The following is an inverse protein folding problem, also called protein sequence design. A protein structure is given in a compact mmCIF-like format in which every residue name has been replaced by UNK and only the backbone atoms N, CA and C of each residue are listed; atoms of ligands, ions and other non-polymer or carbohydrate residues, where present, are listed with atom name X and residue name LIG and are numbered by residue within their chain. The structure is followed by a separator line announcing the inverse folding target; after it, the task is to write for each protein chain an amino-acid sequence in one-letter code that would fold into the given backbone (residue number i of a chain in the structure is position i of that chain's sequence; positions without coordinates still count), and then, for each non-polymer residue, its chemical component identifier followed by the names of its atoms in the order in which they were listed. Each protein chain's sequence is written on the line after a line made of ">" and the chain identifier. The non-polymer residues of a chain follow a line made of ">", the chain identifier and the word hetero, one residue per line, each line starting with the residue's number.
data_IF_142863715667
#
_entry.id   IF_142863715667
#
_cell.length_a   1.000
_cell.length_b   1.000
_cell.length_c   1.000
_cell.angle_alpha   90.00
_cell.angle_beta   90.00
_cell.angle_gamma   90.00
#
_symmetry.space_group_name_H-M   'P 1'
#
loop_
_entity.id
_entity.type
_entity.pdbx_description
1 polymer ?
#
# COMPACT_ATOMS: atom_id res chain seq x y z
N UNK A 1 -52.85 -30.08 -63.99
CA UNK A 1 -54.40 -30.39 -63.56
C UNK A 1 -54.59 -30.42 -61.78
N UNK A 2 -55.76 -29.68 -61.36
CA UNK A 2 -56.63 -29.32 -60.07
C UNK A 2 -55.38 -28.58 -58.95
N UNK A 3 -55.81 -27.54 -58.30
CA UNK A 3 -56.27 -26.87 -57.51
C UNK A 3 -56.39 -27.85 -56.04
N UNK A 4 -56.53 -26.92 -54.80
CA UNK A 4 -57.16 -25.38 -54.46
C UNK A 4 -56.62 -25.22 -52.98
N UNK A 5 -57.08 -24.26 -52.82
CA UNK A 5 -57.53 -23.49 -51.68
C UNK A 5 -57.14 -24.16 -50.01
N UNK A 6 -56.44 -23.98 -48.96
CA UNK A 6 -56.83 -22.42 -48.31
C UNK A 6 -57.04 -22.89 -46.80
N UNK A 7 -56.60 -22.28 -45.83
CA UNK A 7 -57.04 -22.04 -44.48
C UNK A 7 -56.28 -21.53 -42.90
N UNK A 8 -56.41 -20.45 -42.81
CA UNK A 8 -55.86 -19.34 -41.50
C UNK A 8 -56.21 -20.63 -40.32
N UNK A 9 -54.71 -20.70 -39.50
CA UNK A 9 -55.33 -20.40 -38.34
C UNK A 9 -54.26 -19.62 -37.39
N UNK A 10 -55.02 -18.83 -36.82
CA UNK A 10 -54.23 -17.84 -35.56
C UNK A 10 -53.71 -19.29 -34.72
N UNK A 11 -52.40 -19.45 -34.41
CA UNK A 11 -51.89 -19.68 -32.95
C UNK A 11 -50.86 -18.70 -32.26
N UNK A 12 -51.62 -18.09 -31.58
CA UNK A 12 -50.52 -16.89 -30.53
C UNK A 12 -49.06 -17.89 -29.94
N UNK A 13 -48.41 -17.49 -30.53
CA UNK A 13 -46.86 -17.80 -29.41
C UNK A 13 -46.93 -17.08 -28.36
N UNK A 14 -47.42 -17.34 -27.22
CA UNK A 14 -47.12 -16.70 -25.67
C UNK A 14 -45.58 -16.31 -25.51
N UNK A 15 -45.00 -15.66 -25.89
CA UNK A 15 -43.42 -15.62 -25.57
C UNK A 15 -43.72 -15.47 -23.96
N UNK A 16 -43.23 -16.22 -23.39
CA UNK A 16 -42.78 -16.41 -21.99
C UNK A 16 -41.33 -15.39 -21.59
N UNK A 17 -41.64 -14.56 -21.75
CA UNK A 17 -40.49 -13.08 -21.04
C UNK A 17 -40.04 -13.75 -19.51
N UNK A 18 -39.16 -14.43 -19.78
CA UNK A 18 -38.66 -15.16 -18.30
C UNK A 18 -37.58 -14.06 -17.83
N UNK A 19 -38.57 -13.11 -16.90
CA UNK A 19 -37.92 -12.38 -16.20
C UNK A 19 -36.65 -12.87 -15.69
N UNK A 20 -35.53 -13.56 -16.38
CA UNK A 20 -33.85 -12.84 -15.79
C UNK A 20 -33.94 -11.39 -14.58
N UNK A 21 -35.07 -11.55 -13.37
CA UNK A 21 -34.08 -10.86 -12.57
C UNK A 21 -32.65 -10.63 -12.01
N UNK A 22 -32.19 -9.45 -12.99
CA UNK A 22 -30.56 -9.36 -12.10
C UNK A 22 -31.18 -8.57 -10.82
N UNK A 23 -30.08 -9.52 -10.28
CA UNK A 23 -29.73 -9.26 -9.00
C UNK A 23 -28.83 -8.40 -8.98
N UNK A 24 -29.10 -7.12 -8.95
CA UNK A 24 -28.39 -5.98 -8.31
C UNK A 24 -26.74 -5.86 -8.84
N UNK A 25 -26.69 -4.62 -9.57
CA UNK A 25 -25.21 -4.32 -9.90
C UNK A 25 -24.48 -4.21 -8.37
N UNK A 26 -23.52 -4.15 -7.99
CA UNK A 26 -22.85 -3.91 -7.10
C UNK A 26 -22.70 -2.41 -7.16
N UNK A 27 -21.73 -1.11 -5.94
CA UNK A 27 -21.86 -0.25 -6.32
C UNK A 27 -21.46 0.48 -7.33
N UNK A 28 -22.01 1.18 -8.24
CA UNK A 28 -21.73 2.39 -9.39
C UNK A 28 -20.61 2.24 -10.14
N UNK A 29 -20.53 1.99 -11.45
CA UNK A 29 -19.87 2.80 -12.48
C UNK A 29 -20.64 3.80 -12.06
N UNK A 30 -19.82 5.24 -11.14
CA UNK A 30 -20.84 6.16 -11.13
C UNK A 30 -20.23 7.43 -10.59
N UNK A 31 -19.12 6.71 -9.69
CA UNK A 31 -18.84 7.40 -7.90
C UNK A 31 -17.70 8.36 -8.29
N UNK A 32 -17.79 9.85 -8.67
CA UNK A 32 -17.20 10.62 -8.97
C UNK A 32 -15.71 10.36 -8.11
N UNK A 33 -14.88 9.37 -8.29
CA UNK A 33 -13.43 9.60 -7.65
C UNK A 33 -12.63 11.19 -7.95
N UNK A 34 -12.14 11.43 -6.28
CA UNK A 34 -11.89 13.36 -6.89
C UNK A 34 -10.61 12.60 -5.69
N UNK A 35 -9.62 13.04 -6.09
CA UNK A 35 -8.37 13.22 -5.12
C UNK A 35 -8.68 13.92 -3.80
N UNK A 36 -8.81 13.81 -2.96
CA UNK A 36 -8.57 15.08 -1.79
C UNK A 36 -7.67 15.79 -1.65
N UNK A 37 -7.74 16.50 -1.25
CA UNK A 37 -6.76 18.21 -1.37
C UNK A 37 -5.18 17.52 -0.91
N UNK A 38 -5.15 16.79 0.45
CA UNK A 38 -4.05 16.38 1.32
C UNK A 38 -3.80 14.81 1.19
N UNK A 39 -4.33 14.24 0.23
CA UNK A 39 -3.60 12.76 -0.17
C UNK A 39 -4.97 11.78 0.44
N UNK A 40 -5.16 11.92 1.82
CA UNK A 40 -5.83 11.05 2.46
C UNK A 40 -7.20 12.06 3.50
N UNK A 41 -7.62 13.23 2.92
CA UNK A 41 -8.58 14.28 3.82
C UNK A 41 -8.16 15.60 2.72
N UNK A 42 -9.34 16.26 3.07
CA UNK A 42 -9.36 17.55 2.97
C UNK A 42 -8.74 18.71 3.34
N UNK A 43 -8.41 18.32 4.93
CA UNK A 43 -8.28 18.86 5.92
C UNK A 43 -7.38 17.98 6.77
N UNK A 44 -6.44 18.13 7.23
CA UNK A 44 -5.84 17.32 8.19
C UNK A 44 -5.80 17.74 9.59
N UNK A 45 -5.79 16.70 10.24
CA UNK A 45 -6.35 16.86 11.69
C UNK A 45 -5.17 17.08 13.02
N UNK A 46 -5.08 17.18 13.94
CA UNK A 46 -4.09 17.32 15.15
C UNK A 46 -3.49 15.95 15.41
N UNK A 47 -3.99 14.94 15.20
CA UNK A 47 -2.96 13.63 15.18
C UNK A 47 -1.70 13.59 14.28
N UNK A 48 -2.22 14.40 12.88
CA UNK A 48 -0.54 14.44 12.23
C UNK A 48 0.35 14.98 12.80
N UNK A 49 0.38 15.99 13.85
CA UNK A 49 1.44 16.87 14.18
C UNK A 49 2.34 15.77 15.05
N UNK A 50 2.59 14.68 15.26
CA UNK A 50 3.00 13.54 16.18
C UNK A 50 3.01 12.55 15.75
N UNK A 51 4.40 12.29 15.91
CA UNK A 51 5.18 10.80 15.01
C UNK A 51 4.44 9.60 15.81
N UNK A 52 4.65 8.44 15.75
CA UNK A 52 4.18 7.17 16.71
C UNK A 52 4.88 7.01 17.99
N UNK A 53 6.24 7.93 17.89
CA UNK A 53 6.83 7.79 19.20
C UNK A 53 6.95 9.36 20.10
N UNK A 54 6.26 10.32 19.69
CA UNK A 54 5.28 11.64 19.98
C UNK A 54 6.37 12.46 19.35
N UNK A 55 6.87 12.34 19.15
CA UNK A 55 7.86 13.30 18.12
C UNK A 55 6.75 14.65 17.28
N UNK A 56 7.11 15.51 17.23
CA UNK A 56 6.83 16.76 16.68
C UNK A 56 7.30 16.80 15.19
N UNK A 57 6.93 17.93 14.42
CA UNK A 57 7.58 18.25 13.17
C UNK A 57 8.87 18.63 13.42
N UNK A 58 9.95 18.70 12.27
CA UNK A 58 11.19 18.62 12.46
C UNK A 58 11.96 19.46 11.14
N UNK A 59 11.76 20.59 11.08
CA UNK A 59 12.41 20.94 9.95
C UNK A 59 13.77 20.30 9.44
N UNK A 60 14.43 20.75 10.56
CA UNK A 60 16.13 19.77 10.37
C UNK A 60 15.91 18.33 10.40
N UNK A 61 15.08 17.73 10.58
CA UNK A 61 14.93 16.10 10.65
C UNK A 61 14.41 15.98 8.92
N UNK A 62 13.92 16.79 8.05
CA UNK A 62 13.33 17.12 6.61
C UNK A 62 14.33 16.85 5.58
N UNK A 63 14.72 17.62 6.19
CA UNK A 63 16.19 18.85 5.47
C UNK A 63 17.32 17.84 5.48
N UNK A 64 17.77 17.02 6.72
CA UNK A 64 19.41 15.20 7.22
C UNK A 64 18.49 14.80 6.22
N UNK A 65 17.64 14.28 6.01
CA UNK A 65 17.11 12.84 5.39
C UNK A 65 16.76 13.24 3.88
N UNK A 66 16.42 14.40 3.12
CA UNK A 66 16.66 14.58 1.87
C UNK A 66 18.13 14.67 1.11
N UNK A 67 19.00 15.40 2.58
CA UNK A 67 20.30 15.46 1.68
C UNK A 67 21.01 14.42 1.84
N UNK A 68 20.28 13.32 3.12
CA UNK A 68 21.54 12.54 2.73
C UNK A 68 21.20 11.17 1.62
N UNK A 69 19.57 11.12 1.40
CA UNK A 69 18.96 10.72 0.48
C UNK A 69 19.51 10.77 -1.01
N UNK A 70 20.01 12.50 -1.02
CA UNK A 70 21.01 12.97 -2.04
C UNK A 70 22.19 12.98 -2.55
N UNK A 71 22.62 13.11 -1.24
CA UNK A 71 24.63 13.04 -1.02
C UNK A 71 25.35 11.55 -1.05
N UNK A 72 24.24 10.48 -0.63
CA UNK A 72 24.54 9.12 -0.42
C UNK A 72 23.91 8.59 -0.97
N UNK A 73 23.05 8.49 -2.15
CA UNK A 73 22.40 7.59 -2.92
C UNK A 73 23.40 6.76 -3.67
N UNK A 74 24.75 6.72 -4.08
CA UNK A 74 25.39 5.77 -4.44
C UNK A 74 25.62 4.63 -3.73
N UNK A 75 25.88 5.31 -2.12
CA UNK A 75 26.23 4.20 -0.81
C UNK A 75 24.80 3.12 -0.83
N UNK A 76 23.89 3.77 -0.88
CA UNK A 76 22.62 3.09 -0.53
C UNK A 76 22.16 2.26 -2.04
N UNK A 77 22.50 2.31 -2.79
CA UNK A 77 22.47 1.78 -4.06
C UNK A 77 23.57 0.11 -3.64
N UNK A 78 24.77 0.36 -3.48
CA UNK A 78 25.82 -0.55 -3.42
C UNK A 78 25.30 -1.52 -2.43
N UNK A 79 24.79 -0.85 -1.20
CA UNK A 79 24.27 -1.27 0.26
C UNK A 79 23.00 -2.38 -0.09
N UNK A 80 22.25 -1.85 -0.89
CA UNK A 80 21.00 -2.61 -1.68
C UNK A 80 21.42 -3.93 -2.45
N UNK A 81 22.28 -3.63 -2.91
CA UNK A 81 23.18 -4.58 -3.91
C UNK A 81 23.40 -5.75 -3.55
N UNK A 82 24.46 -5.52 -2.09
CA UNK A 82 25.15 -6.30 -1.50
C UNK A 82 23.90 -7.13 -0.50
N UNK A 83 22.56 -6.92 -0.28
CA UNK A 83 21.61 -7.30 0.66
C UNK A 83 21.51 -8.90 -0.25
N UNK A 84 21.22 -9.94 0.83
CA UNK A 84 20.99 -11.40 0.71
C UNK A 84 19.58 -11.80 0.76
N UNK A 85 19.44 -13.10 0.79
CA UNK A 85 17.92 -13.62 1.20
C UNK A 85 17.99 -13.53 2.96
N UNK A 86 18.65 -14.03 3.53
CA UNK A 86 19.02 -13.22 5.08
C UNK A 86 18.96 -12.35 5.18
N UNK A 87 20.09 -11.31 4.82
CA UNK A 87 20.06 -9.83 5.23
C UNK A 87 20.05 -8.62 4.45
N UNK A 88 18.87 -7.65 4.83
CA UNK A 88 18.79 -6.95 4.04
C UNK A 88 19.48 -5.41 4.14
N UNK A 89 20.29 -4.99 3.94
CA UNK A 89 20.91 -3.97 3.87
C UNK A 89 20.67 -2.37 3.71
N UNK A 90 19.02 -2.35 4.23
CA UNK A 90 18.25 -1.34 3.84
C UNK A 90 18.01 -0.22 4.70
N UNK A 91 18.40 -0.13 6.48
CA UNK A 91 18.13 0.24 7.07
C UNK A 91 18.50 2.13 7.29
N UNK A 92 19.65 2.20 7.21
CA UNK A 92 20.32 3.54 6.71
C UNK A 92 19.25 3.81 5.41
N UNK A 93 19.02 3.69 3.86
CA UNK A 93 18.11 3.78 3.07
C UNK A 93 16.98 4.42 3.66
N UNK A 94 16.61 3.32 4.06
CA UNK A 94 14.75 3.58 4.88
C UNK A 94 15.14 4.51 5.95
N UNK A 95 15.78 5.04 6.69
CA UNK A 95 15.79 5.98 7.94
C UNK A 95 15.11 7.71 7.32
N UNK A 96 15.76 7.68 5.78
CA UNK A 96 15.52 9.01 5.42
C UNK A 96 14.39 9.23 4.72
N UNK A 97 13.10 8.50 4.35
CA UNK A 97 11.66 8.46 4.21
C UNK A 97 10.52 8.51 4.67
N UNK A 98 11.12 8.30 6.19
CA UNK A 98 10.11 8.43 7.41
C UNK A 98 10.43 9.71 8.14
N UNK A 99 11.44 10.67 8.08
CA UNK A 99 11.08 12.05 8.31
C UNK A 99 10.32 12.59 7.08
N UNK A 100 10.48 12.13 6.36
CA UNK A 100 10.09 13.17 4.71
C UNK A 100 8.54 12.84 5.06
N UNK A 101 7.94 11.82 4.62
CA UNK A 101 6.78 11.31 4.85
C UNK A 101 5.66 12.26 6.52
N UNK A 102 6.14 12.22 7.65
CA UNK A 102 6.05 12.46 8.59
C UNK A 102 5.81 13.74 8.64
N UNK A 103 6.78 14.72 8.28
CA UNK A 103 6.92 16.44 8.18
C UNK A 103 5.85 16.88 7.18
N UNK A 104 5.75 15.91 6.05
CA UNK A 104 4.80 16.49 5.11
C UNK A 104 3.09 16.54 5.33
N UNK A 105 3.01 15.43 5.90
CA UNK A 105 1.39 15.82 6.65
C UNK A 105 2.07 17.05 7.77
N UNK A 106 2.33 16.60 9.21
CA UNK A 106 2.48 17.32 9.62
C UNK A 106 2.62 19.27 9.02
N UNK A 107 3.68 19.47 8.13
CA UNK A 107 3.72 20.62 7.51
C UNK A 107 2.01 20.54 7.08
N UNK A 108 1.56 20.11 6.47
CA UNK A 108 0.04 20.54 5.87
C UNK A 108 -0.97 21.03 7.06
N UNK A 109 -1.01 19.77 8.11
CA UNK A 109 -1.91 19.87 9.19
C UNK A 109 -1.73 21.24 10.24
N UNK A 110 -0.24 21.77 9.84
CA UNK A 110 0.08 22.87 10.64
C UNK A 110 -0.22 24.09 10.14
N UNK A 111 -0.09 23.99 8.96
CA UNK A 111 -0.32 25.21 7.64
C UNK A 111 0.93 25.79 7.73
N UNK A 112 2.14 24.90 7.66
CA UNK A 112 3.51 25.66 8.08
C UNK A 112 4.16 25.24 6.36
N UNK A 113 3.97 26.71 5.76
CA UNK A 113 4.77 26.88 4.59
C UNK A 113 6.26 26.81 3.98
N UNK A 114 7.20 27.16 5.39
CA UNK A 114 8.45 27.03 5.11
C UNK A 114 9.00 25.46 5.81
N UNK A 115 8.07 24.41 6.21
CA UNK A 115 8.52 23.30 6.39
C UNK A 115 8.28 22.72 5.51
N UNK A 116 6.68 22.80 4.36
CA UNK A 116 6.32 22.77 3.14
C UNK A 116 7.74 22.73 1.87
N UNK A 117 8.26 23.81 2.27
CA UNK A 117 8.95 24.63 0.94
C UNK A 117 10.36 23.88 1.43
N UNK A 118 10.81 23.83 2.48
CA UNK A 118 12.06 22.83 3.05
C UNK A 118 11.91 21.24 2.12
N UNK A 119 10.89 20.49 2.48
CA UNK A 119 10.71 19.30 1.76
C UNK A 119 10.32 19.57 0.30
N UNK A 120 10.16 20.13 -0.62
CA UNK A 120 9.48 20.42 -1.65
C UNK A 120 10.71 20.93 -2.37
N UNK A 121 11.39 21.51 -2.03
CA UNK A 121 12.98 21.59 -2.33
C UNK A 121 14.29 20.73 -2.32
N UNK A 122 14.01 19.88 -1.32
CA UNK A 122 14.53 18.64 -1.17
C UNK A 122 14.11 17.61 -2.88
N UNK A 123 13.05 17.52 -2.44
CA UNK A 123 12.16 16.39 -3.75
C UNK A 123 12.56 17.13 -5.23
N UNK A 124 12.74 18.61 -5.26
CA UNK A 124 13.10 19.25 -6.70
C UNK A 124 14.25 18.75 -6.84
N UNK A 125 15.23 19.27 -5.63
CA UNK A 125 16.76 18.53 -6.06
C UNK A 125 17.46 17.24 -6.21
N UNK A 126 16.50 16.16 -5.66
CA UNK A 126 16.38 14.81 -6.19
C UNK A 126 15.77 14.65 -7.60
N UNK A 127 15.11 15.37 -7.56
CA UNK A 127 14.57 15.07 -9.07
C UNK A 127 15.37 16.00 -10.28
N UNK A 128 15.99 16.65 -9.98
CA UNK A 128 16.82 17.63 -11.20
C UNK A 128 18.05 17.25 -11.00
N UNK A 129 18.52 16.52 -9.85
CA UNK A 129 20.04 15.56 -10.55
C UNK A 129 19.31 13.82 -10.89
N UNK A 130 18.58 13.77 -11.36
CA UNK A 130 18.29 12.30 -11.84
C UNK A 130 18.37 11.26 -10.41
N UNK A 131 18.72 11.36 -9.39
CA UNK A 131 18.71 10.30 -8.40
C UNK A 131 18.00 9.15 -8.51
N UNK A 132 18.21 8.30 -8.17
CA UNK A 132 17.70 6.89 -8.26
C UNK A 132 16.75 6.60 -9.52
N UNK A 133 17.31 6.71 -10.70
CA UNK A 133 16.65 6.71 -11.71
C UNK A 133 17.39 5.59 -12.99
N UNK A 134 19.01 6.14 -13.50
CA UNK A 134 19.66 5.44 -14.17
C UNK A 134 20.82 5.85 -13.49
N UNK A 135 21.58 5.39 -12.00
CA UNK A 135 22.84 5.12 -11.66
C UNK A 135 23.68 3.86 -12.39
N UNK A 136 24.96 3.40 -11.75
CA UNK A 136 25.36 2.50 -12.10
C UNK A 136 24.58 1.68 -10.72
N UNK A 137 24.51 0.37 -11.04
CA UNK A 137 24.03 -0.90 -10.07
C UNK A 137 22.84 -1.37 -9.47
N UNK A 138 22.26 0.16 -10.07
CA UNK A 138 20.37 0.48 -9.98
C UNK A 138 19.77 -0.37 -10.24
N UNK A 139 19.44 -1.20 -10.43
CA UNK A 139 18.09 -2.51 -11.04
C UNK A 139 17.12 -1.89 -10.95
N UNK A 140 16.37 -2.47 -12.14
CA UNK A 140 14.72 -2.32 -12.30
C UNK A 140 14.54 -3.77 -12.14
N UNK A 141 13.22 -3.66 -11.71
CA UNK A 141 12.28 -5.06 -11.69
C UNK A 141 12.53 -5.57 -12.85
N UNK A 142 12.40 -5.01 -14.27
CA UNK A 142 12.39 -5.88 -15.24
C UNK A 142 14.01 -6.61 -15.21
N UNK A 143 15.23 -6.09 -14.99
CA UNK A 143 16.36 -6.49 -14.56
C UNK A 143 16.89 -7.52 -13.70
N UNK A 144 16.05 -7.04 -12.37
CA UNK A 144 15.91 -7.93 -11.29
C UNK A 144 15.08 -9.11 -11.67
N UNK A 145 14.07 -9.09 -12.20
CA UNK A 145 13.29 -10.56 -12.76
C UNK A 145 14.07 -11.35 -13.28
N UNK A 146 15.25 -11.17 -14.39
CA UNK A 146 15.94 -11.57 -15.64
C UNK A 146 17.43 -11.82 -14.80
N UNK A 147 17.05 -11.96 -13.58
CA UNK A 147 18.46 -12.51 -12.47
C UNK A 147 17.53 -13.69 -11.74
N UNK A 148 18.57 -14.28 -11.08
CA UNK A 148 18.20 -15.95 -10.49
C UNK A 148 17.30 -15.27 -9.33
N UNK A 149 16.58 -16.21 -8.87
CA UNK A 149 15.32 -15.87 -7.72
C UNK A 149 15.97 -15.97 -6.44
N UNK A 150 15.85 -14.79 -5.26
CA UNK A 150 16.88 -15.08 -4.21
C UNK A 150 16.22 -16.49 -3.30
N UNK A 151 17.04 -17.32 -2.89
CA UNK A 151 17.69 -18.50 -2.44
C UNK A 151 18.14 -19.53 -3.50
N UNK A 152 18.13 -18.95 -4.83
CA UNK A 152 17.85 -19.94 -6.16
C UNK A 152 19.88 -20.29 -6.21
N UNK A 153 20.62 -19.08 -5.90
CA UNK A 153 22.25 -19.06 -6.18
C UNK A 153 22.29 -19.43 -4.06
N UNK A 154 21.53 -19.83 -3.66
CA UNK A 154 21.96 -19.69 -1.95
C UNK A 154 21.86 -18.74 -1.11
N UNK A 155 21.25 -18.52 0.01
CA UNK A 155 20.92 -17.91 1.32
C UNK A 155 21.58 -16.48 1.05
N UNK A 156 22.94 -16.66 0.81
CA UNK A 156 24.21 -16.00 0.88
C UNK A 156 23.87 -15.26 -0.10
N UNK A 157 23.58 -15.28 -1.12
CA UNK A 157 24.15 -14.58 -2.55
C UNK A 157 23.47 -13.48 -2.11
N UNK A 158 23.70 -12.62 -3.21
CA UNK A 158 22.81 -10.92 -3.85
C UNK A 158 21.29 -11.36 -3.89
N UNK A 159 20.55 -11.11 -3.56
CA UNK A 159 19.13 -10.74 -3.70
C UNK A 159 18.95 -10.11 -4.68
N UNK A 160 18.71 -10.08 -5.92
CA UNK A 160 18.47 -9.24 -7.13
C UNK A 160 17.31 -8.30 -6.69
N UNK A 161 15.82 -8.51 -6.34
CA UNK A 161 14.99 -8.43 -6.08
C UNK A 161 14.72 -6.85 -4.85
N UNK A 162 15.93 -6.66 -4.01
CA UNK A 162 16.10 -6.34 -2.77
C UNK A 162 15.90 -4.78 -3.47
N UNK A 163 17.03 -4.18 -4.49
CA UNK A 163 16.97 -2.86 -4.73
C UNK A 163 15.91 -2.35 -5.35
N UNK A 164 15.43 -3.12 -6.34
CA UNK A 164 14.15 -2.51 -6.74
C UNK A 164 13.23 -2.38 -6.17
N UNK A 165 12.83 -3.25 -4.99
CA UNK A 165 11.92 -3.25 -4.25
C UNK A 165 11.80 -1.94 -2.84
N UNK A 166 13.28 -1.78 -2.20
CA UNK A 166 13.39 -0.29 -1.25
C UNK A 166 13.41 1.03 -2.19
N UNK A 167 13.95 0.63 -3.35
CA UNK A 167 13.85 1.81 -4.26
C UNK A 167 12.04 1.76 -4.59
N UNK A 168 11.48 1.41 -5.15
CA UNK A 168 9.98 1.31 -5.27
C UNK A 168 9.64 2.15 -3.91
N UNK A 169 9.85 1.53 -2.78
CA UNK A 169 9.35 2.09 -1.52
C UNK A 169 9.58 3.16 -1.20
N UNK A 170 11.22 3.74 -1.79
CA UNK A 170 11.72 5.01 -1.28
C UNK A 170 10.26 6.53 -2.52
N UNK A 171 10.60 5.56 -3.42
CA UNK A 171 9.70 6.26 -4.18
C UNK A 171 8.04 6.42 -3.77
N UNK A 172 7.26 5.45 -3.02
CA UNK A 172 6.00 5.34 -3.27
C UNK A 172 5.80 6.61 -1.63
N UNK A 173 6.79 6.77 -0.60
CA UNK A 173 7.02 7.62 0.22
C UNK A 173 7.05 9.08 -0.28
N UNK A 174 8.30 8.88 -1.30
CA UNK A 174 8.25 10.64 -1.81
C UNK A 174 6.65 11.28 -2.84
N UNK A 175 6.44 10.18 -3.31
CA UNK A 175 5.05 10.62 -4.12
C UNK A 175 3.88 10.66 -3.08
N UNK A 176 3.79 9.76 -1.88
CA UNK A 176 2.93 10.27 -1.07
C UNK A 176 3.32 12.07 -0.28
N UNK A 177 4.42 12.01 0.05
CA UNK A 177 5.03 13.39 0.10
C UNK A 177 4.40 14.06 -0.64
N UNK A 178 4.91 14.60 -2.47
CA UNK A 178 4.17 15.81 -2.90
C UNK A 178 2.92 15.51 -3.15
N UNK A 179 2.20 14.29 -2.90
CA UNK A 179 0.32 14.40 -3.53
C UNK A 179 0.14 15.16 -1.91
N UNK A 180 0.73 14.59 -0.44
CA UNK A 180 0.24 15.71 1.02
C UNK A 180 0.40 17.12 0.54
N UNK A 181 1.53 17.32 0.08
CA UNK A 181 1.60 18.81 -0.05
C UNK A 181 1.74 19.81 -1.37
N UNK A 182 0.46 18.92 -2.08
CA UNK A 182 -0.17 19.76 -3.74
C UNK A 182 -0.33 20.76 -3.60
N UNK A 183 -1.48 21.51 -2.56
CA UNK A 183 -1.25 22.54 -2.24
C UNK A 183 -0.20 23.35 -2.29
N UNK A 184 0.64 23.12 -1.89
CA UNK A 184 2.09 24.21 -1.65
C UNK A 184 3.22 23.90 -3.36
N UNK A 185 3.26 23.29 -3.87
CA UNK A 185 3.58 23.24 -5.07
C UNK A 185 3.02 24.31 -5.99
N UNK A 186 4.17 25.00 -6.64
CA UNK A 186 4.11 26.04 -7.76
C UNK A 186 3.98 25.10 -9.09
N UNK A 187 3.94 25.49 -10.26
CA UNK A 187 3.92 24.99 -11.59
C UNK A 187 5.46 24.96 -12.06
N UNK A 188 6.29 24.99 -11.05
CA UNK A 188 8.08 25.41 -11.42
C UNK A 188 8.01 24.19 -10.65
N UNK A 189 7.85 23.64 -9.47
CA UNK A 189 7.93 22.62 -8.65
C UNK A 189 7.47 21.46 -9.76
N UNK A 190 6.36 21.91 -9.91
CA UNK A 190 5.41 20.46 -10.98
C UNK A 190 6.10 20.29 -12.21
N UNK A 191 6.82 21.13 -12.68
CA UNK A 191 7.33 21.11 -14.17
C UNK A 191 9.07 20.26 -13.81
N UNK A 192 9.73 20.43 -12.59
CA UNK A 192 11.01 19.74 -11.75
C UNK A 192 10.61 18.26 -11.89
N UNK A 193 9.34 18.20 -10.84
CA UNK A 193 9.05 16.74 -10.59
C UNK A 193 8.81 15.74 -11.55
N UNK A 194 7.59 16.25 -12.15
CA UNK A 194 6.56 15.14 -13.14
C UNK A 194 7.52 14.29 -13.68
N UNK A 195 8.70 14.56 -14.89
CA UNK A 195 9.88 13.79 -15.48
C UNK A 195 10.65 12.86 -14.60
N UNK A 196 10.52 13.36 -13.67
CA UNK A 196 11.55 12.29 -12.25
C UNK A 196 10.88 11.12 -12.13
N UNK A 197 9.05 11.38 -11.24
CA UNK A 197 8.71 10.84 -10.85
C UNK A 197 7.99 10.03 -12.22
N UNK A 198 7.45 10.01 -13.05
CA UNK A 198 7.38 9.41 -14.02
C UNK A 198 7.95 8.80 -15.04
N UNK A 199 9.08 9.05 -14.69
CA UNK A 199 10.44 7.36 -15.22
C UNK A 199 10.06 6.49 -13.95
N UNK A 200 10.54 6.99 -12.70
CA UNK A 200 10.56 6.26 -12.06
C UNK A 200 9.18 5.37 -11.65
N UNK A 201 7.97 6.11 -11.81
CA UNK A 201 6.69 5.17 -11.63
C UNK A 201 6.41 4.25 -12.94
N UNK A 202 6.71 4.17 -13.97
CA UNK A 202 6.86 3.68 -14.96
C UNK A 202 7.89 2.20 -14.86
N UNK A 203 9.23 2.71 -13.94
CA UNK A 203 10.23 1.83 -13.98
C UNK A 203 10.58 0.58 -12.85
N UNK A 204 9.71 1.45 -11.89
CA UNK A 204 9.47 0.78 -10.61
C UNK A 204 8.09 0.45 -9.91
N UNK A 205 7.02 2.01 -9.90
CA UNK A 205 6.15 1.51 -9.06
C UNK A 205 4.83 0.48 -9.92
N UNK A 206 4.86 0.26 -11.17
CA UNK A 206 3.52 0.38 -12.16
C UNK A 206 3.60 -1.06 -12.07
N UNK A 207 5.15 -1.71 -12.50
CA UNK A 207 5.75 -2.87 -12.55
C UNK A 207 5.50 -3.87 -11.56
N UNK A 208 5.68 -2.96 -10.29
CA UNK A 208 5.45 -3.59 -8.96
C UNK A 208 3.77 -3.89 -8.55
N UNK A 209 3.23 -2.72 -8.72
CA UNK A 209 1.55 -2.81 -8.47
C UNK A 209 0.71 -3.48 -9.10
N UNK A 210 1.14 -3.61 -10.55
CA UNK A 210 0.48 -4.45 -11.48
C UNK A 210 0.59 -5.58 -12.00
N UNK A 211 1.94 -6.28 -11.07
CA UNK A 211 2.37 -7.45 -10.79
C UNK A 211 1.42 -8.88 -10.40
N UNK A 212 1.74 -10.11 -10.72
CA UNK A 212 0.80 -11.15 -9.97
C UNK A 212 1.47 -11.62 -8.69
N UNK A 213 1.31 -10.61 -7.56
CA UNK A 213 1.73 -10.94 -6.34
C UNK A 213 1.05 -12.06 -5.96
N UNK A 214 1.88 -12.64 -4.95
CA UNK A 214 0.62 -13.92 -4.17
C UNK A 214 0.57 -12.84 -2.70
N UNK A 215 -0.66 -12.60 -2.10
CA UNK A 215 -0.56 -11.78 -1.05
C UNK A 215 -0.44 -10.49 -1.41
N UNK A 216 -0.29 -9.95 0.13
CA UNK A 216 -0.32 -8.51 0.27
C UNK A 216 0.60 -7.64 1.28
N UNK A 217 1.13 -6.94 0.49
CA UNK A 217 2.47 -6.21 1.24
C UNK A 217 2.50 -4.21 1.04
N UNK A 218 3.51 -4.06 1.07
CA UNK A 218 3.64 -2.49 1.17
C UNK A 218 2.71 -1.81 0.50
N UNK A 219 1.96 -0.29 0.68
CA UNK A 219 1.27 0.36 0.41
C UNK A 219 0.16 -0.57 -0.17
N UNK A 220 -0.46 -1.49 0.06
CA UNK A 220 -1.37 -2.38 -0.23
C UNK A 220 -0.86 -3.64 -2.12
N UNK A 221 0.09 -3.27 -1.75
CA UNK A 221 1.05 -3.80 -3.22
C UNK A 221 1.16 -2.52 -4.27
N UNK A 222 1.70 -1.65 -3.55
CA UNK A 222 1.87 -0.24 -4.22
C UNK A 222 0.76 0.58 -4.53
N UNK A 223 -0.61 0.13 -4.70
CA UNK A 223 -1.42 1.14 -4.75
C UNK A 223 -2.15 2.60 -4.22
N UNK A 224 -1.52 2.53 -3.67
CA UNK A 224 -1.07 3.83 -2.49
C UNK A 224 -0.10 4.92 -3.68
N UNK A 225 0.68 4.14 -3.49
CA UNK A 225 1.96 4.96 -4.65
C UNK A 225 1.04 5.65 -6.20
N UNK A 226 0.27 4.37 -7.04
CA UNK A 226 -0.07 4.88 -7.72
C UNK A 226 -1.07 5.55 -7.69
N UNK A 227 -1.87 5.95 -6.47
CA UNK A 227 -3.15 7.48 -6.16
C UNK A 227 -2.06 8.38 -5.75
N UNK A 228 -1.07 8.27 -5.38
CA UNK A 228 -0.30 9.51 -5.40
C UNK A 228 0.31 10.14 -6.24
N UNK A 229 0.93 8.89 -7.16
CA UNK A 229 1.30 9.50 -8.76
C UNK A 229 -0.28 10.18 -9.46
N UNK A 230 -1.33 9.44 -9.57
CA UNK A 230 -2.20 9.95 -10.13
C UNK A 230 -2.59 11.51 -10.07
N UNK A 231 -2.46 11.72 -8.55
CA UNK A 231 -3.04 12.74 -7.97
C UNK A 231 -1.63 13.89 -8.75
N UNK A 232 -0.87 13.71 -8.14
CA UNK A 232 0.50 14.81 -8.76
C UNK A 232 0.22 14.69 -10.08
N UNK A 233 -0.07 14.10 -11.12
CA UNK A 233 0.01 14.00 -12.46
C UNK A 233 -1.64 14.69 -13.12
N UNK A 234 -2.38 14.54 -12.26
CA UNK A 234 -3.69 14.79 -12.16
C UNK A 234 -4.50 14.17 -13.05
N UNK A 235 -4.11 12.88 -13.27
CA UNK A 235 -4.42 11.68 -14.59
C UNK A 235 -5.58 10.72 -13.51
N UNK A 236 -7.22 11.21 -13.60
CA UNK A 236 -7.61 10.22 -12.58
C UNK A 236 -8.21 8.60 -13.44
N UNK A 237 -7.77 8.70 -14.51
CA UNK A 237 -7.75 7.46 -15.38
C UNK A 237 -7.05 6.37 -14.32
N UNK A 238 -5.84 6.95 -14.16
CA UNK A 238 -5.20 5.80 -12.95
C UNK A 238 -5.82 5.82 -12.07
N UNK A 239 -6.46 6.90 -11.43
CA UNK A 239 -6.85 6.60 -9.92
C UNK A 239 -8.28 5.83 -10.42
N UNK A 240 -8.76 5.88 -11.36
CA UNK A 240 -9.89 4.86 -11.05
C UNK A 240 -9.47 3.20 -11.21
N UNK A 241 -8.92 3.60 -12.19
CA UNK A 241 -8.29 1.61 -12.95
C UNK A 241 -7.50 0.98 -11.14
N UNK A 242 -6.67 2.07 -10.55
CA UNK A 242 -6.50 1.03 -9.50
C UNK A 242 -7.32 1.02 -7.98
N UNK A 243 -8.01 1.85 -8.20
CA UNK A 243 -9.58 1.43 -7.23
C UNK A 243 -9.73 0.27 -7.64
N UNK A 244 -10.72 0.03 -8.94
CA UNK A 244 -11.25 -0.96 -9.28
C UNK A 244 -10.12 -1.91 -9.49
N UNK A 245 -9.04 -2.10 -9.63
CA UNK A 245 -7.94 -3.15 -10.02
C UNK A 245 -7.90 -3.50 -8.18
N UNK A 246 -7.55 -2.83 -7.34
CA UNK A 246 -7.73 -2.97 -6.15
C UNK A 246 -8.21 -3.90 -5.32
N UNK A 247 -9.60 -3.52 -5.54
CA UNK A 247 -10.74 -4.33 -5.10
C UNK A 247 -11.05 -5.83 -5.58
N UNK A 248 -10.71 -5.73 -6.80
CA UNK A 248 -10.27 -7.34 -7.43
C UNK A 248 -9.71 -7.91 -6.50
N UNK A 249 -8.44 -7.27 -6.79
CA UNK A 249 -7.36 -8.15 -6.60
C UNK A 249 -7.17 -8.62 -4.35
N UNK A 250 -8.01 -7.43 -3.89
CA UNK A 250 -8.15 -8.16 -2.52
C UNK A 250 -9.38 -9.12 -1.86
N UNK A 251 -10.38 -9.29 -3.23
CA UNK A 251 -11.34 -9.98 -3.25
C UNK A 251 -10.42 -11.56 -3.82
N UNK A 252 -9.27 -11.01 -4.54
CA UNK A 252 -9.02 -12.52 -4.65
C UNK A 252 -8.01 -13.03 -3.75
N UNK A 253 -7.33 -12.52 -3.24
CA UNK A 253 -6.50 -12.35 -1.73
C UNK A 253 -6.56 -12.82 -0.21
N UNK A 254 -7.95 -11.86 0.24
CA UNK A 254 -8.74 -11.85 1.09
C UNK A 254 -9.60 -13.27 1.07
N UNK A 255 -9.69 -14.11 1.66
CA UNK A 255 -10.54 -15.21 1.73
C UNK A 255 -11.94 -14.63 2.03
N UNK A 256 -12.77 -15.08 2.13
CA UNK A 256 -14.02 -15.14 3.29
C UNK A 256 -13.89 -15.83 4.52
N UNK A 257 -13.19 -16.36 4.89
CA UNK A 257 -12.99 -16.63 6.04
C UNK A 257 -12.05 -15.96 6.90
N UNK A 258 -11.53 -14.74 6.17
CA UNK A 258 -10.58 -13.48 6.97
C UNK A 258 -9.29 -14.08 6.46
N UNK A 259 -8.59 -14.94 6.10
CA UNK A 259 -7.41 -15.35 5.76
C UNK A 259 -7.00 -14.64 4.49
N UNK A 260 -5.31 -14.31 4.49
CA UNK A 260 -5.13 -13.89 3.51
C UNK A 260 -3.96 -14.72 2.70
N UNK A 261 -4.21 -14.85 1.49
CA UNK A 261 -3.54 -15.77 0.88
C UNK A 261 -2.04 -15.39 0.76
N UNK A 262 -0.76 -16.46 0.88
CA UNK A 262 0.26 -16.50 1.20
C UNK A 262 0.89 -15.34 2.27
N UNK A 263 -0.06 -15.01 2.99
CA UNK A 263 0.34 -14.00 3.77
C UNK A 263 -0.01 -14.88 5.31
N UNK A 264 -1.19 -15.66 5.65
CA UNK A 264 -1.82 -16.54 6.65
C UNK A 264 -0.89 -17.96 6.58
N UNK A 265 -0.81 -18.70 5.58
CA UNK A 265 -0.46 -19.59 5.23
C UNK A 265 1.23 -20.15 5.38
N UNK A 266 2.32 -19.05 6.14
CA UNK A 266 3.12 -19.21 6.12
C UNK A 266 3.89 -20.05 7.13
N UNK A 267 3.46 -20.88 7.68
CA UNK A 267 4.08 -21.95 8.70
C UNK A 267 3.77 -21.23 10.46
N UNK A 268 4.78 -21.13 10.63
CA UNK A 268 5.17 -20.46 11.85
C UNK A 268 5.18 -18.82 12.12
N UNK A 269 5.08 -18.42 10.70
CA UNK A 269 5.22 -16.81 10.32
C UNK A 269 3.93 -16.09 10.20
N UNK A 270 3.26 -17.39 9.55
CA UNK A 270 1.80 -17.01 8.97
C UNK A 270 0.98 -15.81 10.13
N UNK A 271 1.10 -15.77 11.14
CA UNK A 271 0.32 -14.77 12.41
C UNK A 271 1.10 -13.38 11.69
N UNK A 272 2.65 -13.08 12.18
CA UNK A 272 3.11 -12.47 11.61
C UNK A 272 2.81 -11.60 10.13
N UNK A 273 3.03 -12.53 9.22
CA UNK A 273 2.66 -12.17 7.79
C UNK A 273 1.30 -11.93 7.30
N UNK A 274 0.26 -12.31 8.22
CA UNK A 274 -1.40 -12.09 8.33
C UNK A 274 -1.64 -10.55 8.72
N UNK A 275 -1.13 -10.08 10.10
CA UNK A 275 -1.00 -8.80 10.33
C UNK A 275 -0.29 -8.05 9.47
N UNK A 276 1.05 -8.19 9.06
CA UNK A 276 1.66 -7.55 7.66
C UNK A 276 1.17 -7.28 6.34
N UNK A 277 0.32 -7.77 6.31
CA UNK A 277 -0.83 -7.87 4.72
C UNK A 277 -1.86 -6.81 5.04
N UNK A 278 -2.24 -7.45 6.06
CA UNK A 278 -3.75 -6.64 6.87
C UNK A 278 -3.50 -5.37 7.33
N UNK A 279 -2.75 -4.79 7.58
CA UNK A 279 -2.34 -3.33 8.00
C UNK A 279 -2.39 -2.08 6.92
N UNK A 280 -1.40 -2.56 5.47
CA UNK A 280 -1.55 -2.06 4.40
C UNK A 280 -2.83 -2.22 3.83
N UNK A 281 -3.95 -3.34 3.90
CA UNK A 281 -5.00 -3.82 3.07
C UNK A 281 -6.08 -2.54 4.49
N UNK A 282 -6.31 -2.49 5.16
CA UNK A 282 -6.88 -1.77 6.05
C UNK A 282 -6.83 -0.24 5.57
N UNK A 283 -4.95 0.25 5.83
CA UNK A 283 -4.86 1.81 5.28
C UNK A 283 -5.51 1.85 3.93
N UNK A 284 -5.36 1.54 3.03
CA UNK A 284 -5.41 1.18 1.06
C UNK A 284 -6.97 1.75 1.25
N UNK A 285 -7.89 0.95 2.46
CA UNK A 285 -9.17 1.10 2.28
C UNK A 285 -9.76 2.10 3.01
N UNK A 286 -9.21 2.88 3.75
CA UNK A 286 -9.52 4.00 4.40
C UNK A 286 -8.66 5.20 3.25
N UNK A 287 -7.73 5.23 3.10
CA UNK A 287 -7.34 5.82 1.68
C UNK A 287 -8.69 5.85 0.39
N UNK A 288 -9.06 4.79 0.08
CA UNK A 288 -10.19 4.55 -0.76
C UNK A 288 -11.35 5.09 -0.54
N UNK A 289 -11.77 5.24 0.60
CA UNK A 289 -12.88 6.24 0.94
C UNK A 289 -12.50 7.52 0.54
N UNK A 290 -11.30 7.96 1.27
CA UNK A 290 -10.64 9.49 1.05
C UNK A 290 -11.22 9.95 -0.65
N UNK A 291 -11.12 8.43 -1.06
CA UNK A 291 -11.08 8.95 -2.75
C UNK A 291 -12.17 8.78 -3.04
N UNK A 292 -13.83 8.58 -2.19
CA UNK A 292 -14.79 8.37 -2.85
C UNK A 292 -15.40 6.84 -3.24
N UNK A 293 -14.75 6.30 -2.76
CA UNK A 293 -14.96 4.40 -2.87
C UNK A 293 -14.46 3.66 -1.33
N UNK A 294 -15.71 3.51 -0.75
CA UNK A 294 -15.58 2.92 0.98
C UNK A 294 -15.58 1.49 0.63
N UNK A 295 -14.38 0.98 0.68
CA UNK A 295 -14.07 -0.47 0.81
C UNK A 295 -14.87 -1.39 1.84
N UNK A 296 -14.80 -0.57 2.79
CA UNK A 296 -15.67 -1.14 3.96
C UNK A 296 -16.92 -1.23 4.10
N UNK A 297 -17.69 -0.72 3.23
CA UNK A 297 -18.99 -0.72 3.07
C UNK A 297 -19.53 -1.46 1.48
N UNK A 298 -18.23 -2.09 0.97
CA UNK A 298 -18.25 -2.88 -0.19
C UNK A 298 -18.90 -4.56 0.41
N UNK A 299 -20.31 -4.74 -0.26
CA UNK A 299 -20.76 -6.18 0.20
C UNK A 299 -20.04 -6.99 -0.04
N UNK A 300 -19.49 -7.63 -0.27
CA UNK A 300 -18.16 -8.95 -0.46
C UNK A 300 -17.22 -8.50 0.15
N UNK A 301 -16.60 -7.16 -0.16
CA UNK A 301 -15.11 -7.25 0.37
C UNK A 301 -15.18 -6.70 1.68
N UNK A 302 -15.88 -5.82 2.01
CA UNK A 302 -15.88 -5.17 3.57
C UNK A 302 -16.26 -6.28 4.99
N UNK A 303 -16.78 -7.77 4.18
CA UNK A 303 -17.02 -8.65 5.27
C UNK A 303 -15.62 -9.78 5.83
N UNK A 304 -14.63 -9.69 4.25
CA UNK A 304 -13.89 -10.16 4.19
C UNK A 304 -12.94 -9.50 5.03
N UNK A 305 -12.48 -8.18 5.05
CA UNK A 305 -12.24 -6.83 5.66
C UNK A 305 -12.21 -7.30 7.15
N UNK A 306 -13.21 -7.05 7.71
CA UNK A 306 -13.69 -7.71 9.40
C UNK A 306 -13.39 -9.01 9.88
N UNK A 307 -13.39 -10.23 8.58
CA UNK A 307 -12.98 -11.56 8.87
C UNK A 307 -11.71 -11.44 9.31
N UNK A 308 -10.74 -10.61 8.41
CA UNK A 308 -9.38 -10.85 8.66
C UNK A 308 -9.12 -10.16 9.93
N UNK A 309 -9.77 -9.10 9.73
CA UNK A 309 -9.30 -8.38 11.44
C UNK A 309 -9.59 -9.51 12.63
N UNK A 310 -10.96 -10.12 12.35
CA UNK A 310 -11.04 -11.08 13.40
C UNK A 310 -9.91 -12.56 13.45
N UNK A 311 -9.61 -12.41 12.31
CA UNK A 311 -8.55 -13.68 12.16
C UNK A 311 -7.07 -13.13 13.18
N UNK A 312 -7.12 -11.79 13.38
CA UNK A 312 -6.17 -11.12 13.73
C UNK A 312 -6.37 -11.39 15.50
N UNK A 313 -7.34 -11.23 15.86
CA UNK A 313 -7.97 -11.16 17.20
C UNK A 313 -7.52 -12.64 17.49
N UNK A 314 -8.55 -13.61 16.43
CA UNK A 314 -7.90 -14.90 17.14
C UNK A 314 -6.13 -15.45 17.38
N UNK A 315 -5.73 -14.77 16.32
CA UNK A 315 -4.61 -15.13 16.15
C UNK A 315 -3.72 -14.35 17.39
N UNK A 316 -3.85 -13.42 18.38
CA UNK A 316 -3.39 -12.83 19.60
C UNK A 316 -3.66 -13.65 20.53
N UNK A 317 -5.23 -14.20 20.17
CA UNK A 317 -5.82 -14.82 22.03
C UNK A 317 -5.48 -16.56 21.94
N UNK A 318 -5.45 -17.17 20.84
CA UNK A 318 -5.50 -18.74 20.66
C UNK A 318 -4.71 -18.79 18.95
N UNK A 319 -2.99 -18.56 19.14
CA UNK A 319 -2.01 -18.54 18.35
C UNK A 319 -2.61 -19.85 17.86
N UNK A 320 -2.86 -21.45 18.66
CA UNK A 320 -2.81 -22.64 18.10
C UNK A 320 -4.04 -22.50 16.78
N UNK A 321 -5.55 -22.33 17.68
CA UNK A 321 -6.21 -21.85 16.70
C UNK A 321 -6.47 -21.52 15.28
N UNK A 322 -6.01 -19.94 15.17
CA UNK A 322 -5.02 -19.36 14.10
C UNK A 322 -4.30 -20.50 13.35
N UNK A 323 -3.64 -21.05 13.58
CA UNK A 323 -2.38 -22.36 13.07
C UNK A 323 -2.79 -22.97 12.35
N UNK A 324 -4.17 -23.28 12.46
CA UNK A 324 -5.47 -24.89 12.39
C UNK A 324 -5.15 -24.66 11.41
N UNK A 325 -5.10 -23.47 10.36
CA UNK A 325 -5.37 -23.66 8.77
C UNK A 325 -4.59 -23.95 7.55
N UNK A 326 -3.23 -24.48 8.95
CA UNK A 326 -2.26 -25.09 7.96
C UNK A 326 -1.50 -23.80 7.55
N UNK A 327 -0.30 -25.01 6.11
CA UNK A 327 0.55 -24.19 5.02
C UNK A 327 0.02 -24.33 4.02
N UNK A 328 0.28 -23.42 2.81
CA UNK A 328 -0.41 -23.48 1.58
C UNK A 328 1.14 -22.72 0.76
N UNK A 329 1.12 -23.10 -0.18
CA UNK A 329 1.84 -22.39 -1.31
C UNK A 329 3.83 -22.64 -0.57
N UNK A 330 4.63 -22.27 -1.71
CA UNK A 330 5.83 -22.76 -1.14
C UNK A 330 6.44 -21.80 -0.49
N UNK A 331 5.91 -20.67 0.15
CA UNK A 331 6.95 -19.71 1.36
C UNK A 331 6.35 -19.47 2.57
N UNK A 332 5.97 -20.96 3.15
CA UNK A 332 6.34 -20.99 4.60
C UNK A 332 7.26 -21.97 5.04
N UNK A 333 7.62 -21.03 6.70
CA UNK A 333 8.33 -22.27 7.24
C UNK A 333 7.48 -22.78 8.33
N UNK A 334 8.66 -23.93 8.56
CA UNK A 334 7.94 -25.08 10.05
C UNK A 334 8.77 -25.00 10.86
N UNK A 335 10.22 -24.66 11.19
CA UNK A 335 11.41 -24.54 11.99
C UNK A 335 11.13 -23.64 13.16
N UNK A 336 10.85 -24.16 14.51
CA UNK A 336 10.48 -23.45 15.76
C UNK A 336 11.40 -22.25 15.90
N UNK A 337 12.25 -21.86 15.39
CA UNK A 337 13.36 -21.05 15.65
C UNK A 337 13.04 -19.79 14.57
N UNK A 338 11.84 -19.64 13.60
CA UNK A 338 11.53 -18.79 13.05
C UNK A 338 10.20 -18.08 13.50
N UNK A 339 9.80 -18.75 14.18
CA UNK A 339 8.36 -18.11 15.20
C UNK A 339 8.44 -16.92 15.46
N UNK A 340 7.18 -16.15 14.50
CA UNK A 340 6.68 -15.00 15.02
C UNK A 340 4.88 -14.89 15.25
N UNK A 341 4.69 -15.31 16.07
CA UNK A 341 3.57 -15.36 17.06
C UNK A 341 2.68 -14.31 17.71
N UNK A 342 3.35 -13.02 16.69
CA UNK A 342 2.54 -11.40 17.43
C UNK A 342 2.20 -10.86 16.64
N UNK A 343 1.55 -9.70 16.35
CA UNK A 343 1.39 -8.19 15.51
C UNK A 343 2.37 -7.91 14.82
N UNK A 344 2.74 -7.83 13.24
CA UNK A 344 3.94 -7.30 13.07
C UNK A 344 4.21 -6.26 13.38
N UNK A 345 5.61 -5.98 13.57
CA UNK A 345 6.24 -4.23 14.16
C UNK A 345 5.81 -3.13 13.30
N UNK A 346 5.41 -3.72 12.24
CA UNK A 346 5.04 -2.11 11.38
C UNK A 346 3.75 -1.60 11.06
N UNK A 347 2.76 -3.06 11.51
CA UNK A 347 1.06 -3.01 11.42
C UNK A 347 0.61 -1.75 12.57
N UNK A 348 0.87 -0.76 12.64
CA UNK A 348 0.57 0.37 13.28
C UNK A 348 -0.28 1.15 13.24
N UNK A 349 -1.44 1.04 12.16
CA UNK A 349 -2.76 1.42 12.31
C UNK A 349 -3.68 -0.19 12.46
N UNK A 350 -3.58 -0.91 12.31
CA UNK A 350 -4.38 -2.34 12.49
C UNK A 350 -5.04 -1.76 14.01
N UNK A 351 -4.86 -1.76 14.46
CA UNK A 351 -5.32 -1.90 16.06
C UNK A 351 -6.66 -0.79 16.15
N UNK A 352 -6.22 0.67 15.49
CA UNK A 352 -7.12 1.58 15.09
C UNK A 352 -8.18 1.07 14.31
N UNK A 353 -7.81 1.24 13.02
CA UNK A 353 -8.60 0.29 12.21
C UNK A 353 -9.39 -0.31 12.68
N UNK A 354 -9.02 -1.45 13.21
CA UNK A 354 -10.31 -2.54 13.86
C UNK A 354 -10.89 -2.57 14.97
N UNK A 355 -10.32 -1.50 15.71
CA UNK A 355 -11.82 -0.89 16.68
C UNK A 355 -12.75 0.49 15.76
N UNK A 356 -12.00 1.62 15.12
CA UNK A 356 -13.28 2.18 14.59
C UNK A 356 -13.73 1.47 13.42
N UNK A 357 -13.22 0.89 12.87
CA UNK A 357 -14.28 0.31 10.93
C UNK A 357 -15.05 -1.09 11.69
N UNK A 358 -14.41 -1.67 12.77
CA UNK A 358 -15.10 -2.90 12.83
C UNK A 358 -15.91 -3.26 14.32
N UNK A 359 -15.61 -2.66 14.96
CA UNK A 359 -15.16 -2.59 16.96
C UNK A 359 -14.93 -3.69 17.15
N UNK A 360 -13.86 -3.71 16.61
CA UNK A 360 -12.89 -5.25 17.32
C UNK A 360 -11.75 -4.59 17.92
N UNK A 361 -11.87 -4.64 19.07
CA UNK A 361 -10.89 -4.05 19.87
C UNK A 361 -9.67 -5.01 20.53
N UNK A 362 -8.80 -5.20 19.46
CA UNK A 362 -7.99 -6.39 19.57
C UNK A 362 -6.76 -6.40 20.64
N UNK A 363 -6.70 -7.32 21.05
CA UNK A 363 -5.75 -7.38 22.19
C UNK A 363 -4.39 -6.88 22.06
N UNK A 364 -2.87 -6.44 23.06
CA UNK A 364 -2.25 -5.87 22.60
C UNK A 364 -1.16 -6.81 23.13
N UNK A 365 -0.67 -7.36 22.09
CA UNK A 365 0.95 -7.93 22.08
C UNK A 365 2.22 -7.24 22.65
N UNK A 366 2.90 -7.52 24.05
CA UNK A 366 3.95 -6.98 24.13
C UNK A 366 4.68 -6.76 23.36
N UNK A 367 5.61 -7.84 22.77
CA UNK A 367 6.29 -7.94 21.72
C UNK A 367 6.22 -6.66 20.08
N UNK A 368 4.99 -6.61 20.14
CA UNK A 368 4.16 -5.53 19.14
C UNK A 368 4.55 -4.61 19.67
N UNK A 369 4.31 -4.08 20.91
CA UNK A 369 3.98 -2.62 21.65
C UNK A 369 5.83 -2.71 22.02
N UNK A 370 6.66 -3.17 22.07
CA UNK A 370 8.18 -3.26 22.41
C UNK A 370 8.58 -2.74 21.16
N UNK A 371 8.57 -3.85 19.50
CA UNK A 371 9.50 -3.63 18.23
C UNK A 371 8.16 -2.32 17.64
N UNK A 372 7.27 -1.58 17.66
CA UNK A 372 6.84 -0.81 17.22
C UNK A 372 7.39 0.27 17.70
N UNK A 373 8.00 0.71 18.82
CA UNK A 373 8.43 1.92 19.26
C UNK A 373 9.52 2.28 19.00
N UNK A 374 10.13 1.48 17.97
CA UNK A 374 11.23 1.56 16.90
C UNK A 374 10.88 2.38 15.83
N UNK A 375 9.35 2.98 15.09
CA UNK A 375 8.86 3.13 14.12
C UNK A 375 8.44 4.23 14.94
N UNK A 376 8.99 5.36 14.38
CA UNK A 376 8.22 7.11 14.08
C UNK A 376 6.70 7.02 13.48
N UNK A 377 6.88 6.30 12.47
CA UNK A 377 5.80 6.73 10.99
C UNK A 377 5.50 5.29 10.42
N UNK A 378 4.14 4.96 9.58
CA UNK A 378 4.30 3.45 9.15
C UNK A 378 5.17 3.90 7.64
N UNK A 379 5.98 3.10 7.70
CA UNK A 379 6.71 2.40 6.37
C UNK A 379 6.35 1.42 5.57
N UNK A 380 4.82 1.34 5.82
CA UNK A 380 4.17 0.36 4.77
C UNK A 380 3.25 0.33 4.71
N UNK A 381 2.13 2.06 5.00
CA UNK A 381 0.89 2.19 4.31
C UNK A 381 1.23 3.77 4.50
N UNK A 382 1.95 4.41 4.35
CA UNK A 382 2.27 5.28 3.44
C UNK A 382 1.56 7.26 4.84
N UNK A 383 0.50 6.54 5.52
CA UNK A 383 0.02 7.82 6.72
C UNK A 383 -0.74 6.86 7.83
N UNK A 384 -0.83 7.76 8.95
CA UNK A 384 -1.27 7.13 10.05
C UNK A 384 -2.90 7.70 9.99
N UNK A 385 -3.21 5.91 10.68
CA UNK A 385 -4.40 6.09 11.08
C UNK A 385 -5.31 7.58 12.06
N UNK A 386 -4.24 7.93 12.63
CA UNK A 386 -4.91 8.54 13.98
C UNK A 386 -4.80 9.88 12.83
N UNK A 387 -3.79 10.37 12.31
CA UNK A 387 -3.87 11.27 11.53
C UNK A 387 -5.34 11.27 10.52
N UNK A 388 -5.96 10.34 9.74
CA UNK A 388 -6.70 10.14 9.03
C UNK A 388 -7.80 10.37 9.74
N UNK A 389 -8.13 10.02 10.84
CA UNK A 389 -9.26 9.89 11.90
C UNK A 389 -9.59 11.35 12.54
N UNK A 390 -8.41 11.82 12.64
CA UNK A 390 -8.30 13.19 13.16
C UNK A 390 -9.12 14.42 12.17
N UNK A 391 -8.58 14.12 10.89
CA UNK A 391 -9.28 15.24 9.42
C UNK A 391 -10.19 14.54 9.25
N UNK A 392 -10.66 16.22 8.17
CA UNK A 392 -12.27 16.43 7.81
C UNK A 392 -11.65 16.08 6.28
#
# INVERSE_FOLDING_TARGET
>A
MTRLLGRLSLLGALAILSACQMTAAGPGVGQAVAPPRHFIADSLGPACLTDARGAGRSTAAARRALAALHDNHMQYIADLRRSTSLTVEKDAFAANWKPVLFNSYAAAAAQDPALARTIIDGLVRLAQSGRYLDEPNLLSWQQARSLPACYEAGPSAPCPTHTPRFVTRMYANLMISAAVLDPYLTDADRAALRPWFDAAYRKFVRVDATGNQHGIYDFGNMGMARLAYAQITGDMGIARNELSFRRGDFLKRIEPSGYIDQNSFRGVRGFWYHTYGLDPALSYALLARAWGVDFFADPALGPRLRAAAAKTDLGVRDHAAFRAVGNRGDAYSTNPADTRDFVHQYALNLYMIADREFGIVLPRSPMHDRLARLESFTQISGFSAGCYYSSR
#
